data_IF_115320812271
#
_entry.id   IF_115320812271
#
_cell.length_a   1.000
_cell.length_b   1.000
_cell.length_c   1.000
_cell.angle_alpha   90.00
_cell.angle_beta   90.00
_cell.angle_gamma   90.00
#
_symmetry.space_group_name_H-M   'P 1'
#
loop_
_entity.id
_entity.type
_entity.pdbx_description
1 polymer ?
#
# COMPACT_ATOMS: atom_id res chain seq x y z
N UNK A 1 6.38 -19.60 46.88
CA UNK A 1 7.32 -19.29 45.64
C UNK A 1 6.18 -19.38 44.77
N UNK A 2 5.94 -18.24 44.02
CA UNK A 2 5.32 -17.52 43.22
C UNK A 2 6.25 -17.28 41.82
N UNK A 3 5.96 -18.46 40.93
CA UNK A 3 6.77 -17.97 39.57
C UNK A 3 5.86 -16.40 38.43
N UNK A 4 6.41 -15.91 38.45
CA UNK A 4 6.33 -14.64 37.85
C UNK A 4 6.33 -15.47 36.44
N UNK A 5 5.18 -15.47 35.87
CA UNK A 5 5.48 -15.47 34.46
C UNK A 5 4.94 -14.13 33.54
N UNK A 6 6.19 -13.68 33.38
CA UNK A 6 5.89 -12.00 32.40
C UNK A 6 5.53 -12.83 30.95
N UNK A 7 4.00 -11.39 30.83
CA UNK A 7 3.49 -11.45 29.37
C UNK A 7 4.38 -11.11 28.11
N UNK A 8 4.21 -11.31 27.69
CA UNK A 8 5.22 -12.27 25.87
C UNK A 8 5.39 -10.65 25.52
N UNK A 9 6.61 -10.37 25.19
CA UNK A 9 7.15 -9.41 24.20
C UNK A 9 6.37 -9.00 23.11
N UNK A 10 5.31 -9.09 22.93
CA UNK A 10 4.36 -8.95 20.88
C UNK A 10 4.66 -7.06 21.10
N UNK A 11 4.06 -6.89 21.84
CA UNK A 11 3.59 -5.20 22.36
C UNK A 11 4.88 -4.54 21.56
N UNK A 12 5.82 -4.81 21.72
CA UNK A 12 6.99 -4.01 21.50
C UNK A 12 7.50 -4.09 20.26
N UNK A 13 7.63 -5.38 19.90
CA UNK A 13 8.19 -5.67 18.31
C UNK A 13 7.04 -4.97 17.49
N UNK A 14 5.96 -4.92 17.76
CA UNK A 14 4.91 -4.00 16.97
C UNK A 14 4.98 -2.74 17.06
N UNK A 15 5.06 -2.25 17.79
CA UNK A 15 5.35 -0.73 17.90
C UNK A 15 6.69 -0.61 17.00
N UNK A 16 7.87 -1.04 17.35
CA UNK A 16 9.43 -1.33 16.79
C UNK A 16 8.65 -1.27 14.87
N UNK A 17 7.85 -2.24 14.46
CA UNK A 17 7.58 -2.71 12.74
C UNK A 17 6.71 -1.26 12.57
N UNK A 18 6.19 -1.02 13.06
CA UNK A 18 5.24 0.16 12.86
C UNK A 18 5.61 1.46 13.14
N UNK A 19 6.74 1.71 13.44
CA UNK A 19 7.64 3.20 13.97
C UNK A 19 9.40 2.62 12.77
N UNK A 20 9.51 1.57 12.33
CA UNK A 20 10.23 1.40 11.22
C UNK A 20 9.74 1.80 9.86
N UNK A 21 8.79 1.68 9.64
CA UNK A 21 7.63 1.76 8.35
C UNK A 21 7.37 3.23 8.28
N UNK A 22 7.06 3.46 8.93
CA UNK A 22 6.83 5.20 9.40
C UNK A 22 7.86 6.52 9.17
N UNK A 23 9.04 5.85 9.93
CA UNK A 23 10.17 6.37 9.89
C UNK A 23 11.33 6.57 8.37
N UNK A 24 10.28 5.22 7.75
CA UNK A 24 11.14 5.09 6.06
C UNK A 24 10.13 5.40 5.10
N UNK A 25 9.14 5.45 5.47
CA UNK A 25 7.83 6.61 4.81
C UNK A 25 8.46 8.27 4.71
N UNK A 26 8.54 8.50 6.05
CA UNK A 26 9.33 10.05 6.19
C UNK A 26 10.62 10.15 5.54
N UNK A 27 11.13 9.12 5.06
CA UNK A 27 12.67 9.58 4.90
C UNK A 27 12.14 9.56 3.19
N UNK A 28 11.54 9.16 2.44
CA UNK A 28 11.05 9.15 1.07
C UNK A 28 9.89 10.35 0.64
N UNK A 29 9.24 10.80 1.98
CA UNK A 29 8.17 11.51 1.48
C UNK A 29 7.17 10.96 1.25
N UNK A 30 6.74 9.63 1.38
CA UNK A 30 5.66 9.33 1.81
C UNK A 30 4.72 9.65 2.42
N UNK A 31 3.34 9.88 2.19
CA UNK A 31 2.16 10.00 2.75
C UNK A 31 0.93 8.94 2.75
N UNK A 32 1.45 8.61 2.26
CA UNK A 32 0.35 7.20 2.39
C UNK A 32 1.05 6.08 1.45
N UNK A 33 1.40 4.99 2.28
CA UNK A 33 1.32 3.23 1.47
C UNK A 33 0.35 2.39 1.75
N UNK A 34 0.14 1.36 0.81
CA UNK A 34 -0.46 0.64 0.62
C UNK A 34 -0.35 -0.49 0.48
N UNK A 35 -0.30 -2.27 0.68
CA UNK A 35 -0.32 -3.09 0.36
C UNK A 35 -1.50 -4.26 -0.19
N UNK A 36 -1.33 -4.57 -1.63
CA UNK A 36 -2.33 -4.76 -2.34
C UNK A 36 -2.19 -6.08 -2.93
N UNK A 37 -2.61 -7.03 -3.76
CA UNK A 37 -2.50 -8.22 -4.40
C UNK A 37 -2.60 -9.29 -3.14
N UNK A 38 -2.01 -10.18 -3.45
CA UNK A 38 -2.11 -11.15 -2.89
C UNK A 38 -1.08 -11.85 -1.30
N UNK A 39 -0.05 -10.75 -1.44
CA UNK A 39 0.54 -10.58 -0.55
C UNK A 39 0.23 -9.34 0.49
N UNK A 40 -0.76 -8.43 0.26
CA UNK A 40 -1.64 -7.33 0.85
C UNK A 40 -1.88 -7.92 2.48
N UNK A 41 -2.74 -9.00 2.42
CA UNK A 41 -3.49 -9.19 3.72
C UNK A 41 -1.83 -9.87 4.89
N UNK A 42 -0.76 -10.37 4.12
CA UNK A 42 0.32 -10.95 5.09
C UNK A 42 0.67 -9.80 5.32
N UNK A 43 1.36 -9.09 5.03
CA UNK A 43 2.26 -7.31 5.07
C UNK A 43 1.40 -6.81 6.17
N UNK A 44 0.19 -6.34 5.91
CA UNK A 44 -0.76 -6.26 7.35
C UNK A 44 -0.61 -6.84 8.50
N UNK A 45 -0.62 -8.16 8.54
CA UNK A 45 -0.71 -9.16 9.89
C UNK A 45 0.94 -9.02 10.15
N UNK A 46 1.68 -9.35 9.25
CA UNK A 46 2.99 -8.73 9.98
C UNK A 46 3.43 -7.38 10.86
N UNK A 47 2.59 -6.48 9.93
CA UNK A 47 3.09 -4.70 10.45
C UNK A 47 2.13 -4.84 12.01
N UNK A 48 1.49 -5.28 11.84
CA UNK A 48 0.19 -5.65 13.92
C UNK A 48 1.17 -6.82 14.94
N UNK A 49 2.08 -7.21 14.25
CA UNK A 49 2.73 -8.56 15.07
C UNK A 49 1.93 -9.86 15.34
N UNK A 50 1.14 -9.79 14.50
CA UNK A 50 0.22 -11.35 14.55
C UNK A 50 0.86 -12.11 13.50
N UNK A 51 1.90 -12.17 12.66
CA UNK A 51 2.73 -13.02 11.96
C UNK A 51 3.95 -12.31 11.66
N UNK A 52 5.00 -13.53 12.24
CA UNK A 52 6.36 -13.57 12.42
C UNK A 52 6.99 -12.82 11.54
N UNK A 53 6.85 -13.60 10.13
CA UNK A 53 7.58 -13.19 8.86
C UNK A 53 6.54 -13.24 7.50
N UNK A 54 6.51 -12.91 6.17
CA UNK A 54 5.68 -13.62 5.47
C UNK A 54 6.07 -14.58 5.18
N UNK A 55 5.13 -15.24 4.14
CA UNK A 55 5.16 -16.48 3.90
C UNK A 55 6.53 -16.58 2.82
N UNK A 56 7.29 -17.42 2.76
CA UNK A 56 8.60 -17.90 1.56
C UNK A 56 7.65 -18.10 0.47
N UNK A 57 8.03 -17.35 -0.31
CA UNK A 57 7.69 -17.69 -2.11
C UNK A 57 7.90 -16.49 -2.89
N UNK A 58 7.59 -17.28 -4.72
CA UNK A 58 8.33 -16.22 -5.32
C UNK A 58 7.45 -15.03 -5.91
N UNK A 59 5.94 -15.12 -5.14
CA UNK A 59 5.24 -13.73 -5.29
C UNK A 59 5.98 -12.77 -4.57
N UNK A 60 5.92 -11.79 -5.47
CA UNK A 60 5.84 -10.11 -5.15
C UNK A 60 5.04 -9.68 -4.14
N UNK A 61 5.59 -8.79 -3.37
CA UNK A 61 5.06 -8.00 -2.01
C UNK A 61 4.44 -6.77 -3.15
N UNK A 62 3.01 -6.40 -3.37
CA UNK A 62 3.15 -4.92 -4.41
C UNK A 62 2.36 -4.30 -3.00
N UNK A 63 3.13 -3.14 -3.81
CA UNK A 63 2.23 -2.08 -2.47
C UNK A 63 2.57 -0.72 -3.49
N UNK A 64 1.64 0.12 -3.48
CA UNK A 64 1.12 1.24 -3.58
C UNK A 64 1.67 2.15 -3.20
N UNK A 65 2.35 3.54 -3.79
CA UNK A 65 2.71 4.69 -3.47
C UNK A 65 2.11 5.96 -3.30
N UNK A 66 1.69 7.03 -2.33
CA UNK A 66 1.53 8.07 -2.79
C UNK A 66 2.33 9.31 -2.10
N UNK A 67 3.27 9.90 -2.93
CA UNK A 67 4.04 10.88 -2.13
C UNK A 67 3.67 12.06 -1.82
N UNK A 68 4.58 12.65 -1.36
CA UNK A 68 3.97 14.33 -0.80
C UNK A 68 4.12 15.01 -2.19
N UNK A 69 2.91 15.87 -1.86
CA UNK A 69 2.58 16.99 -3.25
C UNK A 69 4.19 17.62 -3.36
N UNK A 70 4.04 17.37 -4.80
CA UNK A 70 5.03 18.63 -5.14
C UNK A 70 6.66 17.49 -5.24
N UNK A 71 6.57 16.80 -4.76
CA UNK A 71 7.64 15.57 -4.32
C UNK A 71 8.16 15.16 -6.04
N UNK A 72 9.64 15.17 -5.97
CA UNK A 72 9.64 14.41 -7.46
C UNK A 72 10.22 12.91 -7.01
N UNK A 73 9.47 12.19 -7.62
CA UNK A 73 10.18 10.43 -7.54
C UNK A 73 10.74 10.00 -8.73
N UNK A 74 12.18 10.15 -8.83
CA UNK A 74 12.91 9.43 -9.77
C UNK A 74 12.99 7.90 -9.46
N UNK A 75 12.86 6.82 -10.91
CA UNK A 75 12.74 5.77 -10.46
C UNK A 75 14.31 5.39 -9.67
N UNK A 76 14.94 6.07 -9.46
CA UNK A 76 16.40 5.55 -8.78
C UNK A 76 15.91 5.84 -7.49
N UNK A 77 14.60 6.90 -6.69
CA UNK A 77 14.63 6.88 -5.55
C UNK A 77 13.32 5.78 -5.48
N UNK A 78 12.42 5.62 -6.33
CA UNK A 78 11.37 4.30 -6.30
C UNK A 78 12.53 2.67 -6.31
N UNK A 79 13.17 2.95 -7.02
CA UNK A 79 14.06 1.62 -6.66
C UNK A 79 14.91 1.27 -4.90
N UNK A 80 15.19 2.57 -4.70
CA UNK A 80 15.77 2.79 -3.23
C UNK A 80 14.58 2.19 -2.43
N UNK A 81 13.58 3.01 -2.27
CA UNK A 81 12.77 2.31 -1.28
C UNK A 81 12.19 1.07 -1.77
N UNK A 82 11.86 0.56 -2.62
CA UNK A 82 11.43 -0.83 -2.84
C UNK A 82 12.89 -1.83 -2.34
N UNK A 83 13.86 -1.58 -2.55
CA UNK A 83 15.00 -2.52 -1.74
C UNK A 83 14.99 -2.02 -0.09
N UNK A 84 14.49 -0.88 0.41
CA UNK A 84 14.33 -0.94 1.65
C UNK A 84 13.00 -1.17 2.47
N UNK A 85 11.90 -1.64 1.53
CA UNK A 85 10.95 -2.30 1.48
C UNK A 85 10.92 -3.83 1.56
N UNK A 86 11.68 -4.33 1.14
CA UNK A 86 12.52 -5.41 0.74
C UNK A 86 12.94 -5.83 1.93
N UNK A 87 14.08 -5.14 2.50
CA UNK A 87 14.51 -5.56 4.02
C UNK A 87 13.74 -4.98 5.13
N UNK A 88 12.99 -4.43 5.32
CA UNK A 88 12.03 -4.22 6.18
C UNK A 88 10.68 -5.62 6.23
N UNK A 89 9.90 -5.75 5.64
CA UNK A 89 9.36 -6.79 5.09
C UNK A 89 9.61 -8.54 5.16
N UNK A 90 11.07 -8.51 4.85
CA UNK A 90 12.07 -9.89 4.59
C UNK A 90 11.49 -10.56 3.51
N UNK A 91 11.11 -9.87 2.32
CA UNK A 91 10.84 -10.26 1.07
C UNK A 91 11.80 -10.05 -0.37
N UNK A 92 11.73 -11.30 -1.14
CA UNK A 92 12.87 -10.73 -2.02
C UNK A 92 12.42 -9.74 -2.77
N UNK A 93 11.17 -9.79 -3.28
CA UNK A 93 11.22 -8.88 -3.88
C UNK A 93 9.62 -7.61 -3.74
N UNK A 94 9.90 -6.62 -3.98
CA UNK A 94 8.94 -5.12 -4.05
C UNK A 94 8.53 -5.06 -5.30
N UNK A 95 7.40 -5.15 -5.53
CA UNK A 95 6.73 -4.74 -6.86
C UNK A 95 6.06 -2.79 -6.67
N UNK A 96 6.82 -1.68 -6.24
CA UNK A 96 6.09 -0.84 -6.44
C UNK A 96 5.39 0.36 -7.21
N UNK A 97 4.37 0.59 -7.01
CA UNK A 97 3.34 1.65 -8.06
C UNK A 97 2.93 2.78 -7.37
N UNK A 98 3.55 4.03 -8.09
CA UNK A 98 3.48 5.11 -7.63
C UNK A 98 1.35 5.55 -8.12
N UNK A 99 0.98 5.76 -6.77
CA UNK A 99 -0.58 5.91 -7.38
C UNK A 99 -1.12 7.02 -8.04
N UNK A 100 -0.04 8.57 -8.20
CA UNK A 100 -0.09 9.69 -9.21
C UNK A 100 -0.44 8.84 -10.90
N UNK A 101 0.61 8.00 -10.73
CA UNK A 101 1.09 7.44 -12.24
C UNK A 101 0.01 6.23 -12.96
N UNK A 102 -1.43 5.92 -11.74
CA UNK A 102 -1.54 4.28 -11.75
C UNK A 102 -3.03 4.70 -12.74
N UNK A 103 -3.42 4.07 -13.45
CA UNK A 103 -4.57 4.45 -14.22
C UNK A 103 -5.62 4.47 -13.20
N UNK A 104 -7.16 4.74 -13.48
CA UNK A 104 -8.01 4.98 -12.38
C UNK A 104 -8.43 3.78 -12.11
N UNK A 105 -8.86 2.34 -12.25
CA UNK A 105 -8.94 1.03 -12.35
C UNK A 105 -7.59 0.80 -11.54
N UNK A 106 -6.82 0.72 -11.31
CA UNK A 106 -5.49 -0.03 -10.86
C UNK A 106 -5.33 1.02 -9.69
N UNK A 107 -5.42 2.26 -9.49
CA UNK A 107 -5.70 3.00 -8.07
C UNK A 107 -6.69 2.37 -7.31
N UNK A 108 -8.38 2.28 -7.73
CA UNK A 108 -8.96 1.91 -6.98
C UNK A 108 -8.85 0.26 -6.44
N UNK A 109 -8.08 -0.40 -7.03
CA UNK A 109 -7.86 -2.01 -6.64
C UNK A 109 -6.77 -1.56 -5.33
N UNK A 110 -5.91 -0.42 -5.55
CA UNK A 110 -4.76 -0.55 -4.84
C UNK A 110 -5.33 -0.26 -3.28
N UNK A 111 -5.99 0.82 -3.02
CA UNK A 111 -6.67 1.30 -2.23
C UNK A 111 -7.77 0.80 -1.23
N UNK A 112 -8.31 -0.52 -2.15
CA UNK A 112 -9.29 -1.53 -1.46
C UNK A 112 -8.04 -2.58 -0.93
N UNK A 113 -7.00 -2.26 -1.08
CA UNK A 113 -6.07 -3.35 -0.20
C UNK A 113 -5.83 -2.80 0.97
N UNK A 114 -4.88 -3.10 1.97
CA UNK A 114 -4.99 -2.80 3.29
C UNK A 114 -3.38 -1.42 3.29
N UNK A 115 -4.11 -0.25 3.74
CA UNK A 115 -3.39 0.51 3.89
C UNK A 115 -2.42 0.75 5.52
N UNK A 116 -0.94 0.63 5.23
CA UNK A 116 0.02 0.41 5.92
C UNK A 116 0.44 1.23 6.87
N UNK A 117 0.20 2.40 6.12
CA UNK A 117 0.87 3.79 6.80
C UNK A 117 0.26 5.00 5.87
N UNK A 118 0.09 5.69 7.19
CA UNK A 118 -0.28 7.45 6.70
C UNK A 118 -0.11 8.45 7.56
N UNK A 119 0.61 9.38 6.81
CA UNK A 119 0.86 10.29 7.52
C UNK A 119 -0.02 10.90 8.08
N UNK A 120 -1.52 11.46 7.68
CA UNK A 120 -2.37 11.81 7.88
C UNK A 120 -3.06 11.27 7.79
N UNK A 121 -4.20 10.28 8.84
CA UNK A 121 -5.32 9.40 8.32
C UNK A 121 -6.71 10.33 8.04
N UNK A 122 -6.73 11.34 7.94
CA UNK A 122 -7.96 12.42 7.29
C UNK A 122 -7.18 12.20 6.03
N UNK A 123 -6.52 13.24 5.82
CA UNK A 123 -6.22 13.63 4.51
C UNK A 123 -6.10 12.00 3.57
N UNK A 124 -5.86 10.70 3.84
CA UNK A 124 -5.56 9.83 3.13
C UNK A 124 -7.19 9.01 3.09
N UNK A 125 -7.99 8.96 3.95
CA UNK A 125 -9.35 8.71 3.43
C UNK A 125 -9.92 9.79 2.94
N UNK A 126 -9.43 11.32 2.20
CA UNK A 126 -9.83 11.99 1.46
C UNK A 126 -9.57 11.20 -0.13
N UNK A 127 -8.13 11.03 0.16
CA UNK A 127 -7.44 10.86 -1.10
C UNK A 127 -8.31 9.44 -1.75
N UNK A 128 -8.51 8.27 -0.51
CA UNK A 128 -8.67 7.47 -0.99
C UNK A 128 -10.66 7.29 -1.73
N UNK A 129 -11.76 8.65 -1.29
CA UNK A 129 -12.39 9.03 -1.81
C UNK A 129 -12.28 9.87 -3.40
N UNK A 130 -11.37 10.70 -3.52
CA UNK A 130 -11.07 11.37 -4.62
C UNK A 130 -10.95 9.95 -5.94
N UNK A 131 -10.11 8.77 -5.43
CA UNK A 131 -9.82 7.62 -6.29
C UNK A 131 -10.85 6.84 -6.55
N UNK A 132 -11.68 6.42 -6.05
CA UNK A 132 -12.87 5.91 -5.94
C UNK A 132 -13.79 6.79 -6.47
N UNK A 133 -13.86 7.97 -6.50
CA UNK A 133 -15.05 9.06 -7.44
C UNK A 133 -14.36 8.46 -8.91
N UNK A 134 -13.28 9.16 -9.00
CA UNK A 134 -12.12 8.82 -10.17
C UNK A 134 -12.55 7.02 -11.29
N UNK A 135 -12.47 6.40 -10.85
CA UNK A 135 -12.80 4.83 -10.57
C UNK A 135 -14.40 4.84 -11.35
N UNK A 136 -15.26 5.88 -10.35
CA UNK A 136 -16.44 5.62 -10.73
C UNK A 136 -16.63 6.02 -12.15
N UNK A 137 -16.47 7.41 -12.19
CA UNK A 137 -16.38 8.16 -13.29
C UNK A 137 -15.86 7.64 -14.74
N UNK A 138 -14.60 7.24 -14.27
CA UNK A 138 -13.84 6.37 -15.59
C UNK A 138 -15.56 5.34 -15.98
N UNK A 139 -15.60 4.14 -14.80
CA UNK A 139 -16.61 3.09 -15.26
C UNK A 139 -18.10 3.84 -16.09
N UNK A 140 -18.43 5.09 -15.43
CA UNK A 140 -19.93 5.89 -16.08
C UNK A 140 -19.47 5.96 -17.68
N UNK A 141 -18.32 6.43 -17.68
CA UNK A 141 -18.18 7.44 -19.11
C UNK A 141 -17.54 6.06 -19.55
N UNK A 142 -17.43 4.41 -19.36
CA UNK A 142 -16.79 3.59 -20.39
C UNK A 142 -18.16 3.01 -20.60
N UNK A 143 -19.01 2.65 -19.58
CA UNK A 143 -20.33 1.99 -20.62
C UNK A 143 -21.64 3.05 -21.08
N UNK A 144 -20.63 4.27 -21.51
CA UNK A 144 -21.78 4.97 -22.15
C UNK A 144 -20.92 5.16 -23.76
N UNK A 145 -19.81 5.13 -23.85
CA UNK A 145 -19.00 4.48 -24.67
C UNK A 145 -19.30 3.36 -25.85
N UNK A 146 -19.40 2.41 -24.53
CA UNK A 146 -20.49 0.75 -24.92
C UNK A 146 -21.93 1.25 -25.58
N UNK A 147 -22.22 1.59 -24.76
CA UNK A 147 -23.84 1.62 -25.06
C UNK A 147 -23.54 2.47 -26.73
N UNK A 148 -22.91 3.43 -26.80
CA UNK A 148 -22.84 4.16 -28.36
C UNK A 148 -22.45 3.13 -29.23
N UNK A 149 -21.72 2.44 -29.06
CA UNK A 149 -20.48 1.62 -29.79
C UNK A 149 -22.20 0.52 -30.39
N UNK A 150 -22.93 -0.11 -29.49
CA UNK A 150 -23.73 -1.27 -29.32
C UNK A 150 -25.13 -0.54 -29.98
N UNK A 151 -25.21 0.90 -29.84
CA UNK A 151 -26.58 1.54 -30.68
C UNK A 151 -26.14 1.87 -32.08
N UNK A 152 -25.01 1.80 -32.88
CA UNK A 152 -24.49 2.18 -33.76
C UNK A 152 -24.12 1.09 -34.48
N UNK A 153 -24.65 -0.39 -34.78
CA UNK A 153 -24.70 -1.11 -35.35
C UNK A 153 -26.48 -1.54 -36.06
N UNK A 154 -25.61 -1.49 -37.43
CA UNK A 154 -27.03 -1.23 -38.24
C UNK A 154 -28.02 -2.77 -38.26
#
# INVERSE_FOLDING_TARGET
LSEKTSPPHHTEATGDRVEALAGLCRSFDVKILYAFGSRGREALEWLHGRRKALTPGPSDLDVGVKPGQGASFPVRRKVELAMALEDLFGVSRVDLVLLPEADPFLAANIIRGERLYAADAYAADEYDLYILRRAGDCAHLERERMALILDSDP
#
